data_IF_280265110807
#
_entry.id   IF_280265110807
#
_cell.length_a   1.000
_cell.length_b   1.000
_cell.length_c   1.000
_cell.angle_alpha   90.00
_cell.angle_beta   90.00
_cell.angle_gamma   90.00
#
_symmetry.space_group_name_H-M   'P 1'
#
loop_
_entity.id
_entity.type
_entity.pdbx_description
1 polymer ?
#
# COMPACT_ATOMS: atom_id res chain seq x y z
N UNK A 1 18.57 -5.51 4.75
CA UNK A 1 19.26 -4.34 4.21
C UNK A 1 19.46 -3.65 3.12
N UNK A 2 20.73 -5.14 2.70
CA UNK A 2 21.05 -4.76 1.19
C UNK A 2 19.90 -5.13 -0.02
N UNK A 3 18.93 -4.99 -0.16
CA UNK A 3 18.20 -5.70 -1.24
C UNK A 3 16.87 -4.40 -1.05
N UNK A 4 17.01 -3.14 0.18
CA UNK A 4 15.90 -2.37 -0.04
C UNK A 4 17.21 -0.77 -0.71
N UNK A 5 18.29 -1.05 -0.24
CA UNK A 5 19.29 0.01 -0.72
C UNK A 5 19.30 0.05 -2.16
N UNK A 6 19.52 -1.09 -3.13
CA UNK A 6 19.29 -1.34 -4.07
C UNK A 6 17.91 -0.88 -5.02
N UNK A 7 17.12 -1.03 -4.43
CA UNK A 7 16.03 0.01 -4.90
C UNK A 7 15.87 1.07 -4.78
N UNK A 8 16.02 1.64 -4.07
CA UNK A 8 16.59 3.16 -4.07
C UNK A 8 17.42 3.71 -4.72
N UNK A 9 18.64 3.08 -4.95
CA UNK A 9 19.81 3.34 -5.93
C UNK A 9 19.13 3.24 -7.40
N UNK A 10 18.68 2.31 -7.76
CA UNK A 10 17.62 1.73 -8.88
C UNK A 10 17.06 2.95 -8.99
N UNK A 11 15.97 3.21 -8.02
CA UNK A 11 15.42 4.66 -8.42
C UNK A 11 15.72 5.95 -8.53
N UNK A 12 16.84 6.22 -8.43
CA UNK A 12 17.78 7.28 -8.41
C UNK A 12 18.05 7.35 -9.91
N UNK A 13 18.32 5.86 -10.86
CA UNK A 13 18.61 6.31 -11.93
C UNK A 13 17.48 6.28 -12.87
N UNK A 14 16.12 6.15 -12.79
CA UNK A 14 14.94 5.82 -13.28
C UNK A 14 14.13 7.79 -13.84
N UNK A 15 14.25 8.41 -12.62
CA UNK A 15 13.69 9.20 -12.11
C UNK A 15 14.76 10.70 -12.26
N UNK A 16 14.77 11.34 -13.72
CA UNK A 16 15.18 12.32 -13.18
C UNK A 16 14.21 13.47 -13.16
N UNK A 17 13.87 14.42 -12.47
CA UNK A 17 12.69 15.30 -12.02
C UNK A 17 12.24 15.66 -13.43
N UNK A 18 12.67 15.83 -14.56
CA UNK A 18 12.42 16.76 -15.75
C UNK A 18 11.59 15.70 -16.41
N UNK A 19 11.45 14.19 -16.45
CA UNK A 19 10.28 13.55 -16.94
C UNK A 19 9.21 12.55 -15.78
N UNK A 20 8.74 13.38 -14.69
CA UNK A 20 8.20 13.09 -13.36
C UNK A 20 7.40 14.16 -13.22
N UNK A 21 5.88 14.34 -13.68
CA UNK A 21 5.04 15.18 -12.68
C UNK A 21 4.21 15.25 -11.80
N UNK A 22 4.77 15.61 -10.69
CA UNK A 22 4.63 15.49 -9.49
C UNK A 22 3.34 16.49 -9.31
N UNK A 23 2.32 16.02 -8.36
CA UNK A 23 0.89 17.08 -8.39
C UNK A 23 0.28 16.74 -9.09
N UNK A 24 0.20 15.98 -10.13
CA UNK A 24 -0.26 15.79 -11.19
C UNK A 24 -1.56 14.26 -11.08
N UNK A 25 -2.48 14.61 -10.72
CA UNK A 25 -3.39 13.56 -10.25
C UNK A 25 -4.18 13.54 -11.57
N UNK A 26 -4.35 12.17 -12.34
CA UNK A 26 -5.04 11.73 -13.38
C UNK A 26 -6.09 11.71 -13.12
N UNK A 27 -7.61 12.02 -13.87
CA UNK A 27 -8.53 11.85 -13.87
C UNK A 27 -9.39 11.33 -14.61
N UNK A 28 -9.31 11.44 -15.83
CA UNK A 28 -9.80 10.80 -17.46
C UNK A 28 -8.76 9.85 -18.22
N UNK A 29 -8.75 9.08 -18.68
CA UNK A 29 -8.22 8.38 -19.81
C UNK A 29 -9.06 8.09 -21.10
N UNK A 30 -9.11 8.80 -22.08
CA UNK A 30 -9.51 8.33 -22.96
C UNK A 30 -8.47 7.45 -23.90
N UNK A 31 -8.84 6.40 -24.65
CA UNK A 31 -7.68 5.67 -25.28
C UNK A 31 -8.31 4.94 -26.18
N UNK A 32 -7.55 4.81 -27.36
CA UNK A 32 -8.29 4.31 -28.95
C UNK A 32 -7.30 3.29 -29.39
N UNK A 33 -7.80 2.87 -30.79
CA UNK A 33 -6.48 2.19 -31.48
C UNK A 33 -5.35 3.37 -31.87
N UNK A 34 -5.67 4.44 -31.49
CA UNK A 34 -4.67 5.17 -32.58
C UNK A 34 -3.89 6.29 -31.14
N UNK A 35 -4.49 6.33 -29.97
CA UNK A 35 -3.65 7.57 -29.04
C UNK A 35 -4.10 6.96 -27.73
N UNK A 36 -3.86 8.02 -26.67
CA UNK A 36 -4.23 7.68 -25.17
C UNK A 36 -4.18 8.96 -25.15
N UNK A 37 -5.22 9.58 -24.61
CA UNK A 37 -5.30 11.05 -24.20
C UNK A 37 -5.82 11.33 -22.66
N UNK A 38 -5.19 11.80 -21.91
CA UNK A 38 -5.01 11.80 -20.27
C UNK A 38 -5.02 13.25 -19.93
N UNK A 39 -6.62 13.27 -19.09
CA UNK A 39 -6.44 14.27 -18.07
C UNK A 39 -6.40 14.36 -16.87
N UNK A 40 -5.70 15.56 -16.85
CA UNK A 40 -5.45 15.84 -14.97
C UNK A 40 -6.33 16.18 -14.55
N UNK A 41 -6.74 16.43 -13.07
CA UNK A 41 -7.58 17.21 -11.81
C UNK A 41 -7.47 18.83 -12.59
N UNK A 42 -6.30 19.61 -13.09
CA UNK A 42 -6.39 21.15 -13.13
C UNK A 42 -6.61 21.30 -14.49
N UNK A 43 -7.02 20.30 -15.14
CA UNK A 43 -7.47 20.47 -16.78
C UNK A 43 -6.78 20.30 -17.88
N UNK A 44 -5.53 20.04 -17.30
CA UNK A 44 -4.05 19.45 -18.07
C UNK A 44 -4.45 18.45 -18.76
N UNK A 45 -4.09 18.49 -20.44
CA UNK A 45 -4.39 17.15 -21.42
C UNK A 45 -2.91 16.80 -21.74
N UNK A 46 -2.60 15.48 -21.67
CA UNK A 46 -1.49 14.97 -22.04
C UNK A 46 -1.45 13.83 -23.78
N UNK A 47 -1.22 13.83 -24.08
CA UNK A 47 -1.47 12.91 -25.42
C UNK A 47 -0.59 11.99 -25.74
N UNK A 48 0.15 10.67 -25.75
CA UNK A 48 0.78 9.91 -25.66
C UNK A 48 0.18 8.77 -26.90
N UNK A 49 1.00 8.05 -27.92
CA UNK A 49 0.66 6.91 -28.87
C UNK A 49 0.49 5.62 -27.32
N UNK A 50 0.71 5.75 -26.49
CA UNK A 50 0.90 4.13 -25.24
C UNK A 50 0.86 5.24 -24.05
N UNK A 51 0.38 4.14 -23.54
CA UNK A 51 0.68 3.89 -22.13
C UNK A 51 0.56 3.08 -21.07
N UNK A 52 1.17 2.90 -20.04
CA UNK A 52 1.30 2.04 -19.01
C UNK A 52 0.58 2.44 -17.98
N UNK A 53 -0.41 2.07 -17.12
CA UNK A 53 -1.37 1.78 -16.27
C UNK A 53 -0.69 0.64 -15.04
N UNK A 54 -0.22 1.88 -13.90
CA UNK A 54 0.44 1.56 -12.99
C UNK A 54 -0.90 2.18 -11.91
N UNK A 55 -1.72 2.00 -11.46
CA UNK A 55 -2.50 2.71 -10.63
C UNK A 55 -2.77 0.78 -9.47
N UNK A 56 -2.60 1.13 -8.67
CA UNK A 56 -3.37 0.09 -7.58
C UNK A 56 -4.76 -0.56 -7.94
N UNK A 57 -4.52 -1.39 -7.75
CA UNK A 57 -6.00 -2.03 -7.57
C UNK A 57 -7.23 -1.76 -7.09
N UNK A 58 -6.83 -1.24 -6.00
CA UNK A 58 -7.71 -0.17 -5.10
C UNK A 58 -8.84 1.25 -5.94
N UNK A 59 -7.71 1.09 -6.55
CA UNK A 59 -7.87 2.80 -7.59
C UNK A 59 -8.95 2.59 -8.62
N UNK A 60 -8.25 1.57 -9.05
CA UNK A 60 -8.91 0.67 -10.48
C UNK A 60 -10.63 -0.24 -10.02
N UNK A 61 -10.39 -0.47 -8.86
CA UNK A 61 -12.09 -0.98 -8.32
C UNK A 61 -12.65 0.15 -7.85
N UNK A 62 -12.41 2.00 -7.80
CA UNK A 62 -12.57 2.48 -7.16
C UNK A 62 -12.94 3.75 -8.81
N UNK A 63 -14.22 4.57 -8.26
CA UNK A 63 -14.06 5.72 -9.49
C UNK A 63 -13.44 6.76 -9.60
N UNK A 64 -12.19 6.80 -8.76
CA UNK A 64 -11.07 7.74 -8.71
C UNK A 64 -10.53 8.51 -9.85
N UNK A 65 -10.57 7.57 -11.00
CA UNK A 65 -10.13 7.81 -12.76
C UNK A 65 -10.98 7.20 -13.56
N UNK A 66 -11.36 7.96 -14.29
CA UNK A 66 -12.56 8.03 -15.70
C UNK A 66 -11.72 6.80 -16.69
N UNK A 67 -12.09 5.76 -16.72
CA UNK A 67 -11.50 5.52 -18.08
C UNK A 67 -12.61 5.40 -19.81
N UNK A 68 -12.05 6.05 -20.25
CA UNK A 68 -13.21 6.18 -21.46
C UNK A 68 -12.70 5.37 -22.91
N UNK A 69 -12.87 4.17 -23.34
CA UNK A 69 -14.44 3.45 -23.26
C UNK A 69 -14.46 3.18 -22.00
N UNK A 70 -15.51 2.22 -21.22
CA UNK A 70 -15.22 1.57 -20.19
C UNK A 70 -14.68 0.33 -20.05
N UNK A 71 -13.72 -0.30 -19.62
CA UNK A 71 -12.77 -1.30 -19.42
C UNK A 71 -13.98 -2.81 -20.08
N UNK A 72 -13.90 -3.59 -20.93
CA UNK A 72 -14.69 -4.08 -21.01
C UNK A 72 -15.18 -5.62 -20.12
N UNK A 73 -16.12 -6.31 -20.00
CA UNK A 73 -16.38 -7.13 -18.91
C UNK A 73 -15.43 -8.02 -18.15
N UNK A 74 -15.04 -8.80 -19.68
CA UNK A 74 -13.78 -9.79 -18.96
C UNK A 74 -12.51 -9.05 -18.16
N UNK A 75 -12.26 -7.62 -18.42
CA UNK A 75 -11.19 -7.05 -17.36
C UNK A 75 -11.35 -6.50 -16.34
N UNK A 76 -13.04 -5.86 -16.48
CA UNK A 76 -13.31 -5.31 -15.00
C UNK A 76 -13.78 -6.58 -14.43
N UNK A 77 -14.28 -8.06 -14.68
CA UNK A 77 -13.98 -9.22 -13.69
C UNK A 77 -13.01 -9.67 -12.94
N UNK A 78 -12.09 -9.33 -13.72
CA UNK A 78 -10.75 -9.71 -13.88
C UNK A 78 -9.98 -8.92 -12.11
N UNK A 79 -10.27 -7.52 -12.50
CA UNK A 79 -9.66 -6.47 -11.42
C UNK A 79 -10.39 -6.70 -10.24
N UNK A 80 -11.87 -6.98 -10.46
CA UNK A 80 -12.70 -7.39 -9.05
C UNK A 80 -12.49 -8.14 -8.61
N UNK A 81 -11.79 -9.36 -9.16
CA UNK A 81 -11.77 -10.88 -8.50
C UNK A 81 -10.41 -10.60 -7.68
N UNK A 82 -9.10 -9.32 -7.95
CA UNK A 82 -8.10 -9.16 -7.20
C UNK A 82 -8.62 -8.82 -5.63
N UNK A 83 -8.23 -9.11 -4.65
CA UNK A 83 -8.43 -8.74 -3.04
C UNK A 83 -7.82 -7.71 -3.09
N UNK A 84 -7.86 -6.32 -2.74
CA UNK A 84 -7.05 -5.16 -2.11
C UNK A 84 -7.04 -5.28 -0.12
N UNK A 85 -6.06 -5.24 -0.15
CA UNK A 85 -5.85 -5.43 1.52
C UNK A 85 -5.62 -4.31 1.82
N UNK A 86 -5.75 -4.20 3.52
CA UNK A 86 -5.36 -2.93 4.05
C UNK A 86 -3.89 -4.12 4.97
N UNK A 87 -2.96 -3.20 5.48
CA UNK A 87 -1.84 -3.24 6.50
C UNK A 87 -1.89 -2.17 7.09
N UNK A 88 -1.67 -1.76 7.90
CA UNK A 88 -1.68 -0.28 9.06
C UNK A 88 -0.29 -0.96 9.75
N UNK A 89 0.21 0.05 10.02
CA UNK A 89 1.81 0.21 10.76
C UNK A 89 1.39 1.74 11.43
N UNK A 90 1.13 1.00 13.11
CA UNK A 90 1.31 2.38 13.93
C UNK A 90 2.71 2.61 14.99
N UNK A 91 3.31 3.56 14.60
CA UNK A 91 4.60 4.50 15.00
C UNK A 91 4.00 4.57 16.06
N UNK A 92 5.01 4.45 17.44
CA UNK A 92 5.28 4.99 18.54
C UNK A 92 6.13 6.03 18.95
N UNK A 93 6.94 6.83 19.11
CA UNK A 93 8.33 7.24 19.59
C UNK A 93 7.95 7.66 21.00
N UNK A 94 8.96 7.25 22.19
CA UNK A 94 9.03 7.66 23.45
C UNK A 94 9.96 7.73 23.56
N UNK A 95 9.87 8.69 24.91
CA UNK A 95 11.35 9.17 25.33
C UNK A 95 12.12 8.50 26.12
N UNK A 96 12.22 7.03 26.23
CA UNK A 96 12.91 6.12 26.50
C UNK A 96 12.43 4.74 25.86
N UNK A 97 13.08 3.72 26.09
CA UNK A 97 13.00 1.94 26.05
C UNK A 97 12.55 1.87 26.85
N UNK A 98 11.36 1.19 27.21
CA UNK A 98 10.58 0.34 28.03
C UNK A 98 10.65 -1.37 27.92
N UNK A 99 10.84 -1.42 26.91
CA UNK A 99 10.89 -2.85 26.50
C UNK A 99 12.46 -3.55 26.32
N UNK A 100 12.10 -4.80 26.41
CA UNK A 100 13.28 -5.69 26.55
C UNK A 100 14.24 -5.17 25.19
N UNK A 101 15.21 -5.84 24.85
CA UNK A 101 15.69 -5.80 23.99
C UNK A 101 15.72 -7.01 23.30
N UNK A 102 14.57 -6.61 22.54
CA UNK A 102 13.81 -7.76 21.48
C UNK A 102 13.26 -7.16 20.28
N UNK A 103 13.37 -7.82 19.14
CA UNK A 103 12.99 -7.34 18.01
C UNK A 103 11.56 -7.54 17.95
N UNK A 104 10.52 -8.05 18.36
CA UNK A 104 9.46 -8.50 18.15
C UNK A 104 8.73 -9.17 19.82
N UNK A 105 7.47 -8.53 19.57
CA UNK A 105 6.82 -8.89 20.81
C UNK A 105 5.23 -9.50 20.43
N UNK A 106 4.39 -10.18 20.80
CA UNK A 106 3.47 -10.86 20.86
C UNK A 106 2.37 -10.16 21.71
N UNK A 107 1.11 -10.15 21.27
CA UNK A 107 0.35 -9.84 21.86
C UNK A 107 -1.20 -11.03 21.84
N UNK A 108 -1.71 -11.41 22.32
CA UNK A 108 -2.91 -12.63 22.32
C UNK A 108 -3.86 -11.84 22.98
N UNK A 109 -4.85 -10.89 22.34
CA UNK A 109 -5.93 -10.84 22.84
C UNK A 109 -6.92 -11.77 23.05
N UNK A 110 -7.52 -12.06 24.58
CA UNK A 110 -8.78 -13.06 24.70
C UNK A 110 -10.26 -13.05 23.78
N UNK A 111 -10.21 -12.47 23.64
CA UNK A 111 -11.68 -11.79 22.49
C UNK A 111 -11.50 -11.58 21.41
N UNK A 112 -10.86 -10.75 20.91
CA UNK A 112 -10.74 -10.43 19.67
C UNK A 112 -9.46 -10.67 18.43
N UNK A 113 -9.58 -11.48 17.69
CA UNK A 113 -8.07 -12.00 16.63
C UNK A 113 -7.93 -10.25 16.10
N UNK A 114 -6.51 -10.46 16.10
CA UNK A 114 -6.08 -9.53 15.59
C UNK A 114 -5.79 -8.24 15.89
N UNK A 115 -6.63 -7.54 17.01
CA UNK A 115 -6.48 -7.01 18.32
C UNK A 115 -4.57 -6.46 18.63
N UNK A 116 -4.29 -5.75 17.42
CA UNK A 116 -2.89 -4.77 18.41
C UNK A 116 -1.54 -6.09 18.08
N UNK A 117 -1.83 -7.03 17.42
CA UNK A 117 -1.54 -8.80 17.96
C UNK A 117 0.07 -8.87 17.78
N UNK A 118 0.84 -8.03 16.70
CA UNK A 118 2.46 -7.60 16.41
C UNK A 118 3.16 -6.64 16.30
N UNK A 119 4.29 -6.87 17.56
CA UNK A 119 4.80 -5.43 17.66
C UNK A 119 6.47 -5.67 17.41
N UNK A 120 7.02 -4.44 16.98
CA UNK A 120 8.48 -4.57 16.06
C UNK A 120 8.99 -3.34 16.96
N UNK A 121 9.88 -3.35 17.26
CA UNK A 121 10.75 -2.44 17.68
C UNK A 121 11.54 -2.12 16.77
N UNK A 122 12.36 -0.84 16.24
CA UNK A 122 13.17 -0.11 15.90
C UNK A 122 14.62 0.32 16.49
N UNK A 123 14.40 -0.01 17.43
CA UNK A 123 15.65 0.53 18.20
C UNK A 123 16.76 -0.40 18.33
N UNK A 124 16.29 -1.65 17.67
CA UNK A 124 17.15 -2.32 17.58
C UNK A 124 18.72 -2.22 16.41
N UNK A 125 19.68 -3.40 16.60
CA UNK A 125 20.85 -3.09 15.53
C UNK A 125 20.32 -3.32 13.99
N UNK A 126 20.56 -2.55 13.22
CA UNK A 126 20.13 -2.96 11.93
C UNK A 126 18.96 -2.76 11.76
N UNK A 127 18.29 -1.98 12.47
CA UNK A 127 16.99 -0.83 12.30
C UNK A 127 17.34 0.54 12.15
N UNK A 128 16.94 1.09 13.67
CA UNK A 128 17.12 3.05 13.89
C UNK A 128 17.48 2.53 15.22
N UNK A 129 18.85 2.11 15.17
CA UNK A 129 19.13 2.56 17.10
C UNK A 129 18.87 3.25 17.62
N UNK A 130 18.85 3.17 18.94
CA UNK A 130 18.98 4.64 20.26
C UNK A 130 17.27 5.26 19.07
N UNK A 131 16.46 5.13 18.78
CA UNK A 131 15.40 5.70 17.98
C UNK A 131 14.06 6.09 19.19
N UNK A 132 13.88 4.82 20.10
CA UNK A 132 12.90 4.55 20.99
C UNK A 132 11.18 4.38 20.19
N UNK A 133 11.50 4.14 19.18
CA UNK A 133 10.10 3.75 17.93
C UNK A 133 10.04 1.98 18.46
N UNK A 134 8.71 2.05 18.40
CA UNK A 134 7.78 0.39 18.73
C UNK A 134 6.43 0.60 17.95
N UNK A 135 6.65 -0.02 16.88
CA UNK A 135 5.36 -0.40 16.06
C UNK A 135 4.40 -1.35 16.06
N UNK A 136 3.05 -1.11 16.07
CA UNK A 136 2.06 -2.39 15.50
C UNK A 136 1.67 -2.15 14.59
N UNK A 137 1.81 -3.57 14.18
CA UNK A 137 0.84 -3.99 12.90
C UNK A 137 -0.44 -4.21 12.95
N UNK A 138 -1.66 -3.86 12.60
CA UNK A 138 -3.19 -4.27 12.14
C UNK A 138 -3.03 -4.64 10.76
N UNK A 139 -4.22 -5.02 10.25
CA UNK A 139 -4.36 -5.74 9.08
C UNK A 139 -5.87 -6.26 8.77
N UNK A 140 -6.39 -5.84 7.62
CA UNK A 140 -7.67 -6.24 7.20
C UNK A 140 -8.40 -5.47 7.94
N UNK A 141 -9.84 -6.09 8.40
CA UNK A 141 -11.37 -5.75 9.46
C UNK A 141 -10.35 -4.73 10.62
N UNK A 142 -8.84 -5.54 11.29
CA UNK A 142 -8.44 -4.06 12.54
C UNK A 142 -8.19 -2.90 11.75
N UNK A 143 -7.47 -2.94 10.31
CA UNK A 143 -6.88 -1.84 9.24
C UNK A 143 -7.82 -0.87 9.68
N UNK A 144 -9.02 -1.26 8.84
CA UNK A 144 -10.33 -0.67 8.73
C UNK A 144 -10.94 0.33 9.82
N UNK A 145 -10.87 -0.65 10.86
CA UNK A 145 -11.39 0.28 12.02
C UNK A 145 -10.27 1.35 12.57
N UNK A 146 -8.96 1.45 12.85
CA UNK A 146 -8.10 1.55 13.15
C UNK A 146 -8.12 3.02 11.83
N UNK A 147 -7.86 3.06 10.75
CA UNK A 147 -8.12 3.85 10.20
C UNK A 147 -9.37 4.87 9.65
N UNK A 148 -10.40 4.39 10.60
CA UNK A 148 -11.51 5.16 10.36
C UNK A 148 -11.55 5.56 11.77
N UNK A 149 -11.12 5.51 12.63
CA UNK A 149 -10.54 6.33 13.87
C UNK A 149 -9.97 7.44 14.01
N UNK A 150 -9.78 8.25 15.31
CA UNK A 150 -9.36 9.47 15.51
C UNK A 150 -7.73 8.82 16.06
N UNK A 151 -6.63 9.71 15.98
CA UNK A 151 -5.19 9.29 16.24
C UNK A 151 -5.33 9.05 17.70
N UNK A 152 -6.18 9.89 18.77
CA UNK A 152 -6.13 9.87 19.86
C UNK A 152 -7.06 8.60 19.87
N UNK A 153 -8.30 8.00 19.57
CA UNK A 153 -8.56 6.71 19.86
C UNK A 153 -7.64 5.44 19.85
N UNK A 154 -7.09 6.03 18.29
CA UNK A 154 -6.03 4.07 18.05
C UNK A 154 -5.04 4.75 19.47
N UNK A 155 -4.53 5.36 19.33
CA UNK A 155 -3.46 5.82 20.60
C UNK A 155 -3.78 5.06 22.14
N UNK A 156 -5.24 5.52 22.40
CA UNK A 156 -5.15 4.88 23.86
C UNK A 156 -5.32 3.52 23.47
N UNK A 157 -6.31 3.18 22.77
CA UNK A 157 -6.45 1.41 22.32
C UNK A 157 -5.07 0.25 22.78
N UNK A 158 -4.13 1.72 22.21
CA UNK A 158 -2.73 0.88 21.95
C UNK A 158 -2.17 1.42 23.45
N UNK A 159 -1.60 2.16 23.90
CA UNK A 159 -1.98 2.63 25.39
C UNK A 159 -2.23 1.48 26.22
N UNK A 160 -3.46 1.36 26.11
CA UNK A 160 -4.18 -0.24 26.94
C UNK A 160 -3.35 -1.21 27.14
N UNK A 161 -3.04 -1.52 25.35
CA UNK A 161 -2.54 -3.08 25.34
C UNK A 161 -1.07 -3.01 26.10
N UNK A 162 -0.09 -1.68 25.61
CA UNK A 162 1.26 -1.70 25.90
C UNK A 162 1.10 -1.54 27.98
N UNK A 163 0.12 -1.19 28.32
CA UNK A 163 0.17 -1.72 29.85
C UNK A 163 -0.32 -2.89 30.30
N UNK A 164 -1.35 -3.18 29.74
CA UNK A 164 -1.43 -4.75 29.91
C UNK A 164 0.05 -5.57 29.34
N UNK A 165 0.77 -5.72 28.73
CA UNK A 165 1.61 -6.22 28.07
C UNK A 165 3.07 -6.37 28.97
N UNK A 166 3.54 -4.48 29.57
CA UNK A 166 4.41 -4.17 30.51
C UNK A 166 3.88 -3.50 31.65
N UNK A 167 3.00 -3.11 31.77
CA UNK A 167 2.89 -2.84 33.40
C UNK A 167 2.62 -1.22 33.13
N UNK A 168 1.65 -0.10 34.02
CA UNK A 168 1.51 0.88 34.19
C UNK A 168 2.62 1.76 34.07
N UNK A 169 3.70 1.62 34.58
CA UNK A 169 4.75 2.37 34.47
C UNK A 169 5.69 2.20 33.32
N UNK A 170 4.82 2.85 32.22
CA UNK A 170 5.57 3.05 31.13
C UNK A 170 4.55 4.70 30.45
N UNK A 171 5.91 5.39 30.10
CA UNK A 171 5.75 6.77 29.62
C UNK A 171 5.14 6.89 28.72
N UNK A 172 4.46 7.89 28.37
CA UNK A 172 3.39 8.26 27.23
C UNK A 172 4.15 8.42 26.14
N UNK A 173 3.75 8.22 24.67
CA UNK A 173 4.42 8.41 23.43
C UNK A 173 5.19 10.19 23.30
N UNK A 174 5.98 10.54 23.17
CA UNK A 174 6.00 12.05 22.49
C UNK A 174 5.71 12.21 21.19
N UNK A 175 5.36 11.38 20.34
CA UNK A 175 4.74 11.14 18.89
C UNK A 175 3.99 9.87 18.85
N UNK A 176 3.32 10.03 18.08
CA UNK A 176 2.41 8.69 17.68
C UNK A 176 1.99 9.21 15.74
N UNK A 177 2.03 7.88 15.10
CA UNK A 177 2.00 8.64 13.43
C UNK A 177 1.42 6.97 12.87
N UNK A 178 0.25 6.99 12.26
CA UNK A 178 0.45 5.95 10.91
C UNK A 178 -0.48 6.62 9.79
N UNK A 179 -0.25 6.25 8.93
CA UNK A 179 -0.30 6.59 7.51
C UNK A 179 -1.88 5.60 7.21
N UNK A 180 -3.19 6.53 6.49
CA UNK A 180 -4.24 5.72 5.97
C UNK A 180 -4.78 5.22 4.71
N UNK A 181 -3.99 4.33 4.44
CA UNK A 181 -3.72 3.82 3.01
C UNK A 181 -4.63 3.27 2.48
N UNK A 182 -6.07 2.94 2.94
CA UNK A 182 -7.52 2.73 2.49
C UNK A 182 -8.66 3.64 2.35
N UNK A 183 -8.18 4.92 2.66
CA UNK A 183 -8.88 6.34 2.77
C UNK A 183 -7.96 7.85 1.75
N UNK A 184 -6.97 6.58 1.47
CA UNK A 184 -6.16 7.45 0.27
C UNK A 184 -6.52 7.07 -0.81
N UNK A 185 -7.15 8.18 -1.53
CA UNK A 185 -7.76 7.77 -3.00
C UNK A 185 -6.42 7.56 -4.49
N UNK A 186 -5.54 7.63 -4.22
CA UNK A 186 -3.90 7.11 -4.44
C UNK A 186 -3.85 5.88 -4.76
N UNK A 187 -4.15 5.42 -3.46
CA UNK A 187 -4.02 3.70 -3.09
C UNK A 187 -4.94 3.04 -2.95
N UNK A 188 -6.26 3.43 -2.12
CA UNK A 188 -7.18 2.82 -1.96
C UNK A 188 -6.80 1.17 -1.06
N UNK A 189 -6.10 1.10 -0.67
CA UNK A 189 -5.50 -0.10 0.28
C UNK A 189 -3.84 -0.19 0.34
N UNK A 190 -3.55 -1.00 0.53
CA UNK A 190 -2.04 -1.39 0.58
C UNK A 190 -1.20 -2.30 -0.59
N UNK A 191 -2.08 -3.35 -0.77
CA UNK A 191 -1.30 -4.42 -1.39
C UNK A 191 -2.34 -5.66 -2.02
N UNK A 192 -2.34 -5.97 -3.44
CA UNK A 192 -2.75 -6.86 -3.49
C UNK A 192 -2.89 -8.64 -3.26
N UNK A 193 -3.87 -9.16 -2.86
CA UNK A 193 -4.12 -10.55 -2.37
C UNK A 193 -4.77 -11.45 -3.54
N UNK A 194 -4.58 -12.56 -3.98
CA UNK A 194 -5.42 -12.92 -4.66
C UNK A 194 -5.90 -14.32 -4.09
N UNK A 195 -7.56 -14.23 -4.40
CA UNK A 195 -8.33 -14.94 -3.28
C UNK A 195 -8.71 -16.34 -4.11
N UNK A 196 -8.88 -17.24 -2.74
CA UNK A 196 -9.16 -18.80 -3.66
C UNK A 196 -10.07 -18.68 -4.71
N UNK A 197 -9.66 -19.54 -5.49
CA UNK A 197 -10.68 -19.50 -6.35
C UNK A 197 -10.02 -18.73 -7.60
N UNK A 198 -9.29 -18.09 -7.64
CA UNK A 198 -8.81 -17.08 -8.75
C UNK A 198 -8.15 -17.95 -9.74
N UNK A 199 -8.87 -18.65 -10.88
CA UNK A 199 -8.55 -19.09 -12.06
C UNK A 199 -6.95 -18.03 -12.79
N UNK A 200 -6.29 -18.94 -13.66
CA UNK A 200 -5.30 -18.08 -14.67
C UNK A 200 -5.57 -17.64 -15.77
N UNK A 201 -6.99 -18.14 -16.40
CA UNK A 201 -7.45 -16.85 -17.42
C UNK A 201 -8.16 -15.35 -16.64
N UNK A 202 -8.33 -15.75 -15.56
CA UNK A 202 -9.12 -14.84 -14.73
C UNK A 202 -7.56 -13.57 -14.37
N UNK A 203 -6.85 -14.16 -14.14
CA UNK A 203 -5.18 -13.68 -13.86
C UNK A 203 -4.64 -13.53 -15.29
N UNK A 204 -4.33 -13.84 -16.57
CA UNK A 204 -4.35 -13.06 -17.62
C UNK A 204 -4.92 -12.31 -18.44
N UNK A 205 -6.29 -12.59 -17.86
CA UNK A 205 -7.40 -11.50 -18.27
C UNK A 205 -6.87 -9.77 -17.51
N UNK A 206 -6.33 -9.99 -16.02
CA UNK A 206 -6.06 -8.65 -15.61
C UNK A 206 -4.70 -8.28 -16.29
N UNK A 207 -3.75 -8.76 -16.35
CA UNK A 207 -2.64 -8.62 -17.21
C UNK A 207 -3.01 -7.99 -18.60
N UNK A 208 -3.86 -8.43 -19.02
CA UNK A 208 -4.25 -8.22 -20.83
C UNK A 208 -4.20 -6.64 -20.98
N UNK A 209 -3.45 -6.23 -21.96
CA UNK A 209 -3.69 -4.53 -22.33
C UNK A 209 -4.88 -4.91 -23.54
N UNK A 210 -5.51 -3.37 -23.42
CA UNK A 210 -6.56 -3.18 -24.19
C UNK A 210 -6.13 -2.03 -25.50
N UNK A 211 -5.66 -2.23 -26.57
CA UNK A 211 -5.29 -1.37 -27.67
C UNK A 211 -3.78 -0.54 -27.05
N UNK A 212 -3.70 0.25 -26.82
CA UNK A 212 -2.87 0.96 -26.70
C UNK A 212 -2.38 1.13 -25.08
N UNK A 213 -3.52 0.63 -24.31
CA UNK A 213 -3.31 1.12 -22.64
C UNK A 213 -2.77 -0.66 -22.17
N UNK A 214 -1.47 -0.88 -21.66
CA UNK A 214 -1.07 -1.78 -21.02
C UNK A 214 -1.13 -1.49 -19.54
N UNK A 215 -0.94 -2.83 -18.51
CA UNK A 215 -1.21 -2.32 -17.08
C UNK A 215 0.08 -3.07 -16.95
N UNK A 216 0.50 -2.37 -15.75
CA UNK A 216 1.88 -3.16 -15.03
C UNK A 216 1.85 -2.65 -13.48
N UNK A 217 2.32 -3.35 -12.44
CA UNK A 217 2.38 -3.18 -11.03
C UNK A 217 2.30 -5.15 -10.24
N UNK A 218 2.50 -4.33 -8.92
CA UNK A 218 2.74 -5.49 -8.14
C UNK A 218 0.97 -6.93 -8.13
N UNK A 219 0.28 -6.24 -8.89
CA UNK A 219 -0.78 -7.07 -8.37
C UNK A 219 -1.37 -7.73 -9.87
N UNK A 220 -0.42 -7.42 -11.00
CA UNK A 220 -0.27 -8.64 -12.02
C UNK A 220 1.00 -9.06 -11.49
N UNK A 221 1.41 -9.61 -10.90
CA UNK A 221 2.91 -10.56 -10.79
C UNK A 221 2.10 -11.75 -10.13
N UNK A 222 2.15 -12.22 -10.90
CA UNK A 222 1.82 -13.88 -10.68
C UNK A 222 2.16 -14.97 -9.31
N UNK A 223 3.30 -14.40 -8.95
CA UNK A 223 4.39 -14.92 -8.40
C UNK A 223 4.45 -14.10 -6.97
N UNK A 224 4.60 -12.69 -7.22
CA UNK A 224 5.09 -11.92 -6.17
C UNK A 224 4.45 -11.03 -6.12
N UNK A 225 3.15 -11.24 -6.22
CA UNK A 225 2.09 -9.98 -6.30
C UNK A 225 2.25 -9.71 -4.51
N UNK A 226 1.91 -8.86 -4.13
CA UNK A 226 2.51 -8.10 -2.69
C UNK A 226 3.30 -7.24 -2.53
N UNK A 227 4.44 -7.75 -3.34
CA UNK A 227 5.90 -6.89 -3.21
C UNK A 227 6.33 -6.14 -4.25
N UNK A 228 6.95 -4.90 -3.49
CA UNK A 228 8.08 -4.23 -4.35
C UNK A 228 8.63 -4.76 -5.54
N UNK A 229 9.21 -6.13 -5.52
CA UNK A 229 10.30 -6.75 -6.64
C UNK A 229 9.07 -7.36 -7.77
N UNK A 230 8.00 -7.63 -7.37
CA UNK A 230 7.15 -8.10 -8.28
C UNK A 230 6.48 -6.61 -8.94
N UNK A 231 6.12 -5.67 -8.55
CA UNK A 231 6.08 -4.36 -9.05
C UNK A 231 7.16 -3.78 -10.37
N UNK A 232 8.57 -4.26 -10.07
CA UNK A 232 9.54 -4.23 -10.86
C UNK A 232 9.26 -5.16 -12.05
N UNK A 233 9.35 -6.20 -11.73
CA UNK A 233 9.37 -7.09 -12.67
C UNK A 233 8.27 -7.09 -13.62
N UNK A 234 7.17 -6.74 -13.55
CA UNK A 234 5.84 -6.41 -14.44
C UNK A 234 5.97 -5.40 -15.10
N UNK A 235 6.62 -4.10 -14.26
CA UNK A 235 7.01 -2.92 -15.26
C UNK A 235 8.40 -3.14 -16.32
N UNK A 236 9.12 -4.51 -16.18
CA UNK A 236 10.13 -4.45 -17.00
C UNK A 236 9.16 -5.73 -18.19
N UNK A 237 8.62 -6.28 -17.71
CA UNK A 237 7.60 -6.85 -18.84
C UNK A 237 7.13 -6.48 -19.92
N UNK A 238 6.37 -5.53 -19.63
CA UNK A 238 5.55 -4.67 -20.50
C UNK A 238 6.32 -3.60 -21.65
#
# INVERSE_FOLDING_TARGET
MKRLLRVREEAKNFATNENILYNSVVKNIVYSDTAVNITLANGTTILADYAICTFSIGVLQHNDVKFIPTFPSWKREAIFAIKMVTYTKNFLKFPRKFWKNTQFFLYADSYRRGYYPQWQSLSEIGFLPRSNILFVTVVTDESYVVEAQSNNQTLSQIMTVLKSMFGNDIPDPDNFYYYRWNQDPLYRGSYSNWPTGTSECQFANAQRSIGRLYFAGEAYSQKYFGFVHGAYMEGLRV
#
